data_IF_181470686476
#
_entry.id   IF_181470686476
#
_cell.length_a   1.000
_cell.length_b   1.000
_cell.length_c   1.000
_cell.angle_alpha   90.00
_cell.angle_beta   90.00
_cell.angle_gamma   90.00
#
_symmetry.space_group_name_H-M   'P 1'
#
loop_
_entity.id
_entity.type
_entity.pdbx_description
1 polymer ?
#
# COMPACT_ATOMS: atom_id res chain seq x y z
N UNK A 1 -3.47 -22.38 -5.76
CA UNK A 1 -3.23 -21.12 -4.94
C UNK A 1 -1.64 -20.71 -4.65
N UNK A 2 -0.20 -21.67 -4.89
CA UNK A 2 0.81 -21.34 -5.02
C UNK A 2 1.16 -20.32 -6.17
N UNK A 3 0.75 -20.72 -7.31
CA UNK A 3 0.88 -19.05 -8.35
C UNK A 3 0.17 -18.28 -8.07
N UNK A 4 -0.65 -18.55 -8.03
CA UNK A 4 -1.54 -16.93 -7.39
C UNK A 4 -0.78 -16.25 -6.73
N UNK A 5 0.43 -16.48 -5.46
CA UNK A 5 0.78 -15.70 -4.45
C UNK A 5 1.95 -15.36 -4.50
N UNK A 6 2.42 -16.01 -5.70
CA UNK A 6 3.84 -15.84 -6.40
C UNK A 6 3.79 -14.89 -7.06
N UNK A 7 2.76 -14.42 -8.26
CA UNK A 7 1.99 -13.31 -9.22
C UNK A 7 1.75 -11.91 -8.20
N UNK A 8 0.80 -12.25 -6.88
CA UNK A 8 0.80 -11.26 -6.44
C UNK A 8 1.72 -10.38 -5.46
N UNK A 9 2.94 -11.01 -5.11
CA UNK A 9 4.12 -10.79 -4.46
C UNK A 9 4.93 -10.30 -6.09
N UNK A 10 5.16 -10.73 -6.71
CA UNK A 10 5.66 -9.97 -8.31
C UNK A 10 5.18 -8.40 -8.85
N UNK A 11 3.81 -8.77 -8.57
CA UNK A 11 3.27 -7.24 -8.76
C UNK A 11 3.19 -5.89 -8.22
N UNK A 12 3.68 -6.57 -6.53
CA UNK A 12 3.57 -5.83 -5.62
C UNK A 12 5.38 -5.37 -5.36
N UNK A 13 6.31 -6.47 -5.90
CA UNK A 13 7.63 -5.51 -5.93
C UNK A 13 7.85 -4.58 -7.32
N UNK A 14 6.67 -4.88 -8.69
CA UNK A 14 6.83 -3.54 -9.39
C UNK A 14 6.23 -2.54 -9.43
N UNK A 15 4.94 -2.39 -8.34
CA UNK A 15 4.33 -1.08 -7.98
C UNK A 15 5.39 -0.49 -7.21
N UNK A 16 6.38 -1.08 -6.46
CA UNK A 16 6.83 -0.55 -5.09
C UNK A 16 7.96 0.23 -5.74
N UNK A 17 8.43 -0.58 -6.91
CA UNK A 17 9.50 0.27 -7.98
C UNK A 17 9.23 1.87 -8.66
N UNK A 18 8.21 0.96 -9.31
CA UNK A 18 7.54 2.50 -10.27
C UNK A 18 7.27 3.58 -9.21
N UNK A 19 6.96 2.98 -7.70
CA UNK A 19 5.99 4.19 -6.64
C UNK A 19 7.98 5.56 -6.46
N UNK A 20 8.66 4.20 -6.29
CA UNK A 20 10.36 4.71 -6.18
C UNK A 20 10.46 5.88 -7.23
N UNK A 21 10.34 5.06 -8.35
CA UNK A 21 10.92 5.88 -9.56
C UNK A 21 10.00 7.34 -9.74
N UNK A 22 8.50 7.13 -9.16
CA UNK A 22 7.78 8.24 -9.39
C UNK A 22 8.09 9.35 -8.45
N UNK A 23 8.34 9.27 -7.65
CA UNK A 23 8.73 10.02 -5.99
C UNK A 23 9.99 10.38 -6.04
N UNK A 24 11.25 9.80 -6.01
CA UNK A 24 12.63 10.04 -6.20
C UNK A 24 13.07 9.93 -8.13
N UNK A 25 12.74 11.27 -8.74
CA UNK A 25 13.25 10.40 -10.47
C UNK A 25 14.55 11.03 -10.22
N UNK A 26 15.44 12.05 -8.74
CA UNK A 26 16.90 11.57 -9.19
C UNK A 26 17.46 10.74 -8.85
N UNK A 27 17.08 9.50 -8.17
CA UNK A 27 17.53 8.31 -7.44
C UNK A 27 17.29 6.98 -8.25
N UNK A 28 18.38 6.01 -8.29
CA UNK A 28 18.60 5.07 -8.91
C UNK A 28 17.37 4.00 -8.77
N UNK A 29 16.56 3.16 -9.38
CA UNK A 29 15.71 2.30 -8.73
C UNK A 29 16.23 1.07 -9.72
N UNK A 30 17.50 -0.12 -9.53
CA UNK A 30 17.72 -0.92 -9.87
C UNK A 30 17.28 -2.30 -9.19
N UNK A 31 16.43 -2.50 -10.10
CA UNK A 31 15.64 -4.40 -10.19
C UNK A 31 16.41 -5.31 -9.88
N UNK A 32 16.37 -6.48 -8.39
CA UNK A 32 17.26 -7.46 -8.35
C UNK A 32 16.48 -8.71 -8.52
N UNK A 33 17.11 -8.64 -10.01
CA UNK A 33 16.72 -9.98 -11.10
C UNK A 33 16.57 -11.67 -10.47
N UNK A 34 15.32 -12.03 -10.55
CA UNK A 34 14.93 -13.21 -10.37
C UNK A 34 15.66 -14.29 -10.71
N UNK A 35 15.91 -15.39 -9.36
CA UNK A 35 17.17 -16.04 -9.07
C UNK A 35 18.24 -15.83 -8.76
N UNK A 36 18.65 -14.45 -8.83
CA UNK A 36 19.79 -14.22 -7.50
C UNK A 36 18.81 -14.13 -5.73
N UNK A 37 19.50 -14.79 -4.96
CA UNK A 37 18.53 -14.91 -3.73
C UNK A 37 18.71 -13.21 -3.31
N UNK A 38 17.70 -12.64 -2.99
CA UNK A 38 17.98 -10.82 -2.83
C UNK A 38 16.52 -10.72 -2.62
N UNK A 39 16.73 -9.30 -2.41
CA UNK A 39 15.48 -8.03 -1.74
C UNK A 39 14.79 -7.97 -3.66
N UNK A 40 13.79 -6.87 -3.16
CA UNK A 40 13.24 -6.69 -4.45
C UNK A 40 13.68 -5.52 -5.11
N UNK A 41 14.56 -4.80 -4.81
CA UNK A 41 15.48 -3.50 -5.45
C UNK A 41 16.05 -3.00 -4.77
N UNK A 42 16.99 -1.73 -5.50
CA UNK A 42 18.18 -1.15 -4.11
C UNK A 42 17.89 0.22 -4.80
N UNK A 43 17.77 1.26 -3.65
CA UNK A 43 17.31 2.60 -4.31
C UNK A 43 18.76 3.22 -4.12
N UNK A 44 19.48 3.67 -5.28
CA UNK A 44 20.91 4.78 -5.12
C UNK A 44 20.37 5.89 -4.83
N UNK A 45 20.63 6.65 -3.56
CA UNK A 45 20.17 8.00 -3.72
C UNK A 45 21.43 9.15 -4.26
N UNK A 46 20.91 9.86 -5.20
CA UNK A 46 21.48 11.22 -5.43
C UNK A 46 21.48 12.47 -5.54
N UNK A 47 21.91 13.03 -5.67
CA UNK A 47 21.92 14.49 -5.44
C UNK A 47 22.25 15.33 -6.86
N UNK A 48 21.78 16.09 -6.82
CA UNK A 48 22.52 17.43 -8.01
C UNK A 48 23.29 17.52 -8.42
N UNK A 49 24.83 17.47 -7.58
CA UNK A 49 25.73 17.94 -7.36
C UNK A 49 26.68 16.49 -6.81
N UNK A 50 26.10 15.30 -6.85
CA UNK A 50 26.57 13.79 -6.11
C UNK A 50 25.60 12.73 -6.87
N UNK A 51 26.15 11.99 -6.92
CA UNK A 51 25.79 10.50 -7.53
C UNK A 51 26.30 9.38 -6.58
N UNK A 52 25.38 8.58 -6.61
CA UNK A 52 25.79 7.25 -5.84
C UNK A 52 26.26 7.26 -4.24
N UNK A 53 25.37 8.22 -3.65
CA UNK A 53 25.29 9.19 -2.14
C UNK A 53 25.29 7.74 -1.04
N UNK A 54 24.58 6.94 -1.33
CA UNK A 54 24.38 5.57 -0.13
C UNK A 54 23.23 4.81 -1.32
N UNK A 55 23.29 3.47 -0.94
CA UNK A 55 22.57 2.20 -1.74
C UNK A 55 21.46 1.83 -0.55
N UNK A 56 20.23 2.12 -0.60
CA UNK A 56 19.33 1.23 0.49
C UNK A 56 19.14 0.07 -0.20
N UNK A 57 19.07 -1.24 0.56
CA UNK A 57 18.30 -2.71 0.44
C UNK A 57 16.75 -2.40 0.51
N UNK A 58 16.38 -2.57 -0.44
CA UNK A 58 14.53 -2.72 -0.39
C UNK A 58 14.26 -4.36 -0.57
N UNK A 59 12.97 -4.86 0.41
CA UNK A 59 12.48 -5.83 0.46
C UNK A 59 11.29 -5.94 0.67
N UNK A 60 10.16 -6.41 -0.27
CA UNK A 60 8.66 -6.35 0.17
C UNK A 60 8.29 -7.53 0.77
N UNK A 61 7.30 -7.78 1.71
CA UNK A 61 6.68 -8.95 1.96
C UNK A 61 5.62 -8.94 2.34
N UNK A 62 4.45 -9.75 1.82
CA UNK A 62 3.08 -9.76 1.78
C UNK A 62 2.45 -11.54 2.13
N UNK A 63 2.50 -11.50 3.86
CA UNK A 63 2.50 -12.77 4.12
C UNK A 63 1.45 -12.56 5.46
N UNK A 64 0.78 -13.77 5.89
CA UNK A 64 -0.43 -13.56 7.21
C UNK A 64 0.54 -13.34 8.49
N UNK A 65 1.81 -13.22 8.39
CA UNK A 65 2.30 -13.26 9.97
C UNK A 65 3.86 -13.09 9.40
N UNK A 66 3.91 -12.19 10.40
CA UNK A 66 5.39 -11.82 10.69
C UNK A 66 6.32 -12.57 11.03
N UNK A 67 7.79 -12.95 10.26
CA UNK A 67 8.77 -13.65 10.48
C UNK A 67 9.97 -13.15 10.17
N UNK A 68 10.50 -13.24 11.70
CA UNK A 68 11.79 -12.58 12.04
C UNK A 68 13.19 -13.02 11.36
N UNK A 69 12.94 -14.38 10.62
CA UNK A 69 13.95 -14.78 9.49
C UNK A 69 14.31 -13.39 8.21
N UNK A 70 13.31 -12.72 7.65
CA UNK A 70 13.59 -11.87 6.66
C UNK A 70 14.08 -10.94 6.72
N UNK A 71 14.31 -10.25 8.34
CA UNK A 71 15.39 -9.67 8.48
C UNK A 71 16.40 -10.13 8.96
N UNK A 72 17.10 -11.57 9.04
CA UNK A 72 18.01 -12.08 8.76
C UNK A 72 18.56 -12.23 7.78
N UNK A 73 17.73 -12.65 6.80
CA UNK A 73 18.17 -12.48 5.35
C UNK A 73 18.35 -11.42 4.88
N UNK A 74 17.62 -10.54 4.87
CA UNK A 74 18.16 -9.39 4.11
C UNK A 74 19.39 -9.01 4.77
N UNK A 75 19.63 -8.43 6.06
CA UNK A 75 20.94 -8.56 6.48
C UNK A 75 22.39 -9.33 5.77
N UNK A 76 22.04 -10.67 5.13
CA UNK A 76 22.77 -11.09 4.94
C UNK A 76 23.17 -10.84 3.34
N UNK A 77 21.59 -10.47 2.58
CA UNK A 77 21.56 -10.37 1.01
C UNK A 77 22.74 -8.94 0.86
N UNK A 78 21.86 -8.01 2.19
CA UNK A 78 22.94 -6.31 2.21
C UNK A 78 24.47 -6.94 2.31
N UNK A 79 25.05 -7.97 3.15
CA UNK A 79 26.33 -8.03 3.16
C UNK A 79 27.10 -8.45 2.12
N UNK A 80 26.49 -9.42 0.93
CA UNK A 80 26.79 -10.02 -0.01
C UNK A 80 27.19 -8.58 -1.25
N UNK A 81 26.06 -7.49 -0.88
CA UNK A 81 26.20 -6.58 -1.71
C UNK A 81 26.41 -5.37 -1.05
N UNK A 82 27.53 -5.31 -0.12
CA UNK A 82 28.25 -4.32 0.40
C UNK A 82 27.72 -2.88 0.73
N UNK A 83 25.95 -3.29 1.24
CA UNK A 83 24.99 -2.18 1.55
C UNK A 83 24.96 -2.42 2.64
N UNK A 84 24.64 -1.19 3.37
CA UNK A 84 24.78 -1.06 4.73
C UNK A 84 23.36 -0.81 5.15
N UNK A 85 22.53 -0.11 4.41
CA UNK A 85 21.17 -0.48 5.10
C UNK A 85 19.89 -0.88 4.11
N UNK A 86 18.84 -1.42 4.70
CA UNK A 86 18.51 -1.86 4.56
C UNK A 86 16.41 -1.82 5.00
N UNK A 87 15.56 -1.58 4.16
CA UNK A 87 14.43 -1.55 4.27
C UNK A 87 13.51 -2.78 4.20
N UNK A 88 12.68 -3.12 4.84
CA UNK A 88 11.91 -4.25 4.77
C UNK A 88 10.23 -3.53 5.01
N UNK A 89 9.72 -3.58 4.41
CA UNK A 89 8.43 -3.25 3.57
C UNK A 89 7.34 -4.51 4.22
N UNK A 90 6.44 -4.76 4.58
CA UNK A 90 5.77 -5.85 5.04
C UNK A 90 4.28 -5.19 5.36
N UNK A 91 3.51 -6.13 5.13
CA UNK A 91 1.83 -5.99 5.31
C UNK A 91 1.45 -6.36 6.59
N UNK A 92 2.54 -7.49 7.33
CA UNK A 92 2.23 -8.00 8.71
C UNK A 92 3.58 -7.32 9.37
N UNK A 93 3.18 -7.09 10.84
CA UNK A 93 4.38 -6.59 11.48
C UNK A 93 4.29 -6.94 12.94
N UNK A 94 5.58 -7.04 13.23
CA UNK A 94 6.10 -7.54 14.27
C UNK A 94 5.43 -7.41 15.51
N UNK A 95 4.86 -8.00 16.48
CA UNK A 95 3.78 -8.51 17.30
C UNK A 95 4.13 -6.98 18.51
N UNK A 96 5.52 -6.14 18.59
CA UNK A 96 6.08 -5.14 19.58
C UNK A 96 5.64 -4.23 18.95
N UNK A 97 5.30 -3.92 17.32
CA UNK A 97 5.19 -2.74 16.76
C UNK A 97 3.73 -2.44 16.34
N UNK A 98 2.96 -3.49 16.99
CA UNK A 98 1.14 -2.79 16.89
C UNK A 98 1.01 -2.29 17.89
N UNK A 99 2.16 -2.19 19.00
CA UNK A 99 1.78 -0.93 20.03
C UNK A 99 2.58 -0.02 19.90
N UNK A 100 3.79 0.25 19.47
CA UNK A 100 4.47 1.03 18.84
C UNK A 100 4.68 1.79 17.63
N UNK A 101 3.48 2.12 16.88
CA UNK A 101 3.35 2.52 15.59
C UNK A 101 4.69 2.60 14.55
N UNK A 102 4.41 2.09 13.72
CA UNK A 102 4.81 2.63 12.30
C UNK A 102 6.03 2.07 11.32
N UNK A 103 7.31 1.60 12.88
CA UNK A 103 8.03 0.63 12.25
C UNK A 103 9.16 0.39 13.76
N UNK A 104 10.07 -0.57 13.30
CA UNK A 104 10.90 -1.16 13.99
C UNK A 104 12.65 -1.50 13.26
N UNK A 105 13.35 -0.81 14.38
CA UNK A 105 14.88 -1.24 13.85
C UNK A 105 15.23 -2.60 14.23
N UNK A 106 15.97 -3.12 13.69
CA UNK A 106 16.24 -4.50 13.94
C UNK A 106 17.97 -4.63 13.39
N UNK A 107 18.38 -5.24 13.93
CA UNK A 107 20.06 -5.69 13.68
C UNK A 107 21.03 -4.01 14.00
N UNK A 108 20.60 -3.36 15.05
CA UNK A 108 20.90 -2.53 15.69
C UNK A 108 21.30 -1.57 14.78
N UNK A 109 19.61 -0.90 13.95
CA UNK A 109 19.25 0.06 13.17
C UNK A 109 19.81 -0.15 11.68
N UNK A 110 19.96 -1.18 11.15
CA UNK A 110 20.49 -1.21 9.96
C UNK A 110 19.49 -2.00 8.96
N UNK A 111 18.53 -2.12 9.19
CA UNK A 111 17.23 -2.81 8.57
C UNK A 111 16.23 -1.87 9.89
N UNK A 112 15.44 -1.13 8.96
CA UNK A 112 14.32 -0.57 9.02
C UNK A 112 12.69 -1.65 8.56
N UNK A 113 11.86 -1.64 9.34
CA UNK A 113 10.59 -2.24 8.94
C UNK A 113 9.51 -1.56 8.82
N UNK A 114 8.69 -1.64 7.87
CA UNK A 114 8.14 -0.54 7.93
C UNK A 114 6.74 -1.29 7.37
N UNK A 115 5.20 -0.73 7.62
CA UNK A 115 4.12 -0.93 7.17
C UNK A 115 3.84 -1.14 5.28
N UNK A 116 3.43 -1.65 4.91
CA UNK A 116 3.19 -1.74 3.54
C UNK A 116 1.92 -0.71 3.51
N UNK A 117 2.34 0.85 3.57
CA UNK A 117 1.74 1.79 2.91
C UNK A 117 2.67 3.01 2.20
N UNK A 118 1.97 3.74 1.25
CA UNK A 118 3.27 4.06 0.42
C UNK A 118 3.52 5.77 1.17
N UNK A 119 2.36 6.05 1.79
CA UNK A 119 2.65 7.17 2.78
C UNK A 119 4.24 6.93 3.45
N UNK A 120 3.80 6.16 4.16
CA UNK A 120 5.15 5.47 5.17
C UNK A 120 6.42 5.39 4.17
N UNK A 121 6.44 4.49 3.50
CA UNK A 121 7.29 4.61 2.66
C UNK A 121 7.78 5.70 2.25
N UNK A 122 7.32 6.83 1.71
CA UNK A 122 7.75 8.26 1.27
C UNK A 122 8.25 8.73 2.24
N UNK A 123 7.87 8.85 3.55
CA UNK A 123 7.78 10.09 4.03
C UNK A 123 9.17 9.16 4.86
N UNK A 124 9.41 7.85 4.84
CA UNK A 124 10.91 6.91 5.55
C UNK A 124 12.11 7.73 4.16
N UNK A 125 11.50 7.11 3.41
CA UNK A 125 12.71 7.16 2.61
C UNK A 125 12.86 8.89 2.42
N UNK A 126 12.25 10.04 1.91
CA UNK A 126 12.19 10.87 2.50
C UNK A 126 13.53 11.18 2.87
N UNK A 127 13.06 11.02 4.26
CA UNK A 127 13.94 11.47 5.91
C UNK A 127 14.90 11.00 5.93
N UNK A 128 15.50 10.01 5.25
CA UNK A 128 16.53 9.12 5.24
C UNK A 128 17.20 10.00 4.10
N UNK A 129 16.86 10.12 2.38
CA UNK A 129 17.29 10.73 1.32
C UNK A 129 17.57 11.93 1.92
N UNK A 130 16.99 13.23 2.73
CA UNK A 130 17.08 14.56 3.24
C UNK A 130 18.64 14.39 4.42
N UNK A 131 18.51 13.38 5.38
CA UNK A 131 19.38 13.45 6.10
C UNK A 131 20.88 13.06 5.60
N UNK A 132 21.18 12.53 4.33
CA UNK A 132 22.11 11.38 3.74
C UNK A 132 22.72 12.89 3.04
N UNK A 133 21.73 13.49 2.48
CA UNK A 133 22.29 14.74 1.30
C UNK A 133 22.88 15.82 2.32
N UNK A 134 21.96 16.00 3.41
CA UNK A 134 22.14 17.05 4.73
C UNK A 134 23.66 16.95 5.02
N UNK A 135 24.49 15.76 5.27
CA UNK A 135 25.44 15.22 5.59
C UNK A 135 26.53 15.97 4.75
N UNK A 136 26.21 15.48 3.55
CA UNK A 136 26.92 15.91 2.22
C UNK A 136 27.42 17.41 2.29
N UNK A 137 25.83 17.85 2.31
CA UNK A 137 26.17 19.65 2.36
C UNK A 137 26.69 20.52 3.59
N UNK A 138 27.38 19.65 4.10
CA UNK A 138 27.91 19.96 5.70
C UNK A 138 29.48 19.59 5.60
N UNK A 139 30.21 19.15 4.75
CA UNK A 139 31.21 19.19 4.23
C UNK A 139 32.11 17.59 5.50
N UNK A 140 31.12 17.06 6.28
CA UNK A 140 31.27 16.20 6.51
C UNK A 140 31.11 14.69 6.49
N UNK A 141 32.47 13.96 6.38
CA UNK A 141 32.49 12.39 6.00
C UNK A 141 31.44 12.01 6.17
N UNK A 142 31.08 11.02 5.24
CA UNK A 142 29.26 10.44 5.43
C UNK A 142 30.00 9.03 6.34
N UNK A 143 29.45 9.14 7.68
CA UNK A 143 30.24 8.41 8.44
C UNK A 143 28.41 7.98 8.50
N UNK A 144 28.01 7.15 7.46
CA UNK A 144 26.93 6.73 7.89
C UNK A 144 26.16 5.72 8.82
N UNK A 145 26.83 4.62 9.22
CA UNK A 145 26.40 4.69 10.61
C UNK A 145 26.11 5.66 11.77
N UNK A 146 27.06 6.73 11.94
CA UNK A 146 26.73 7.60 12.54
C UNK A 146 25.56 8.60 12.39
N UNK A 147 25.35 8.91 11.21
CA UNK A 147 24.33 9.61 10.90
C UNK A 147 22.81 8.76 10.78
N UNK A 148 23.15 7.71 10.00
CA UNK A 148 22.00 6.46 10.50
C UNK A 148 21.95 6.43 12.10
N UNK A 149 22.54 6.45 12.59
CA UNK A 149 22.11 6.15 14.60
C UNK A 149 21.21 7.58 15.08
N UNK A 150 21.68 9.17 14.45
CA UNK A 150 21.43 10.03 14.73
C UNK A 150 19.51 10.48 14.38
N UNK A 151 19.50 9.83 12.77
CA UNK A 151 18.55 9.49 12.42
C UNK A 151 17.24 8.53 13.12
N UNK A 152 18.04 7.41 13.20
CA UNK A 152 17.56 6.64 14.71
C UNK A 152 16.82 7.00 15.90
N UNK A 153 17.92 7.56 16.30
CA UNK A 153 17.46 8.08 17.33
C UNK A 153 16.51 9.45 17.25
N UNK A 154 16.09 10.28 16.40
CA UNK A 154 15.13 11.56 16.26
C UNK A 154 13.81 10.42 15.76
N UNK A 155 13.75 9.14 15.09
CA UNK A 155 12.72 8.65 14.47
C UNK A 155 11.89 7.95 15.82
N UNK A 156 12.99 7.59 16.70
CA UNK A 156 12.63 6.63 17.67
C UNK A 156 11.93 7.65 19.04
N UNK A 157 12.54 9.42 18.82
CA UNK A 157 12.01 10.22 19.42
C UNK A 157 10.46 10.69 19.81
N UNK A 158 10.22 11.00 20.67
CA UNK A 158 8.24 11.26 20.35
C UNK A 158 7.66 12.66 19.67
N UNK A 159 9.39 13.29 19.31
CA UNK A 159 9.02 14.27 18.36
C UNK A 159 8.44 14.43 17.02
N UNK A 160 8.64 12.53 16.49
CA UNK A 160 8.58 12.30 15.13
C UNK A 160 7.49 11.04 15.17
N UNK A 161 7.30 10.14 16.52
CA UNK A 161 6.88 9.25 16.88
C UNK A 161 4.60 9.70 16.97
N UNK A 162 5.10 10.74 17.88
CA UNK A 162 3.68 11.59 18.75
C UNK A 162 2.88 11.91 17.47
N UNK A 163 3.50 12.74 15.85
CA UNK A 163 2.67 13.08 14.83
C UNK A 163 2.29 11.13 14.48
N UNK A 164 3.13 10.92 13.55
CA UNK A 164 3.50 9.59 13.11
C UNK A 164 2.00 8.82 13.53
N UNK A 165 2.12 8.51 15.03
CA UNK A 165 1.25 7.62 15.46
C UNK A 165 -0.62 8.60 15.36
N UNK A 166 -0.55 9.71 15.30
CA UNK A 166 -1.74 10.49 14.96
C UNK A 166 -2.34 10.07 13.55
N UNK A 167 -1.17 10.37 12.70
CA UNK A 167 -1.73 10.19 11.10
C UNK A 167 -2.40 8.87 11.02
N UNK A 168 -1.05 7.80 11.18
CA UNK A 168 -2.05 6.70 10.95
C UNK A 168 -3.38 5.83 11.93
N UNK A 169 -3.56 6.32 13.37
CA UNK A 169 -4.59 6.41 13.94
C UNK A 169 -5.95 7.46 12.95
N UNK A 170 -5.91 8.70 12.20
CA UNK A 170 -6.51 8.93 11.15
C UNK A 170 -6.73 8.45 10.24
N UNK A 171 -5.89 7.94 9.35
CA UNK A 171 -5.89 6.89 8.35
C UNK A 171 -6.50 5.37 8.63
N UNK A 172 -6.42 5.14 9.52
CA UNK A 172 -7.23 3.67 10.14
C UNK A 172 -8.80 4.21 10.06
N UNK A 173 -9.08 5.50 10.55
CA UNK A 173 -10.59 5.66 11.10
C UNK A 173 -11.03 5.92 9.79
N UNK A 174 -10.48 6.65 8.70
CA UNK A 174 -11.17 7.18 6.91
C UNK A 174 -10.98 5.75 6.66
N UNK A 175 -10.37 4.86 6.46
CA UNK A 175 -10.48 3.39 5.91
C UNK A 175 -11.72 3.13 6.66
N UNK A 176 -11.78 3.03 7.63
CA UNK A 176 -13.18 2.48 8.27
C UNK A 176 -14.70 3.09 7.82
N UNK A 177 -14.42 4.53 7.94
CA UNK A 177 -15.65 5.19 7.36
C UNK A 177 -16.17 5.01 5.58
N UNK A 178 -14.91 4.66 4.96
CA UNK A 178 -14.82 4.44 3.59
C UNK A 178 -15.59 3.41 3.37
N UNK A 179 -15.28 2.17 4.14
CA UNK A 179 -15.85 0.89 4.13
C UNK A 179 -17.46 1.14 4.48
N UNK A 180 -17.47 1.66 5.29
CA UNK A 180 -18.93 1.90 6.03
C UNK A 180 -19.98 2.89 4.85
N UNK A 181 -19.46 3.82 4.57
CA UNK A 181 -20.11 4.55 3.31
C UNK A 181 -20.51 3.77 2.03
N UNK A 182 -19.18 3.08 1.83
CA UNK A 182 -19.36 1.87 0.53
C UNK A 182 -20.44 0.82 1.06
N UNK A 183 -20.76 0.49 1.67
CA UNK A 183 -21.67 -0.83 2.33
C UNK A 183 -23.17 0.24 2.22
N UNK A 184 -22.74 1.26 2.99
CA UNK A 184 -24.48 2.16 3.01
C UNK A 184 -24.98 2.44 1.61
N UNK A 185 -23.85 2.86 0.41
CA UNK A 185 -24.46 3.16 -0.82
C UNK A 185 -24.69 1.38 -1.34
N UNK A 186 -23.62 0.41 -1.39
CA UNK A 186 -24.25 -0.65 -1.77
C UNK A 186 -25.74 -1.38 -1.10
N UNK A 187 -26.02 -1.11 0.27
CA UNK A 187 -27.77 -1.46 0.81
C UNK A 187 -28.76 -0.65 0.40
N UNK A 188 -28.25 0.56 0.02
CA UNK A 188 -29.58 1.81 -0.69
C UNK A 188 -29.66 1.68 -2.18
N UNK A 189 -28.70 0.91 -3.09
CA UNK A 189 -28.80 0.22 -4.20
C UNK A 189 -29.26 -0.37 -4.41
N UNK A 190 -29.27 -1.38 -3.88
CA UNK A 190 -30.36 -2.35 -3.58
C UNK A 190 -31.63 -2.74 -2.81
N UNK A 191 -31.88 -1.82 -2.08
CA UNK A 191 -33.46 -1.36 -1.81
C UNK A 191 -34.12 -0.61 -3.05
N UNK A 192 -33.44 -0.21 -3.87
CA UNK A 192 -34.16 0.74 -4.74
C UNK A 192 -34.55 -0.38 -5.76
N UNK A 193 -33.37 -1.16 -6.01
CA UNK A 193 -33.67 -2.05 -7.22
C UNK A 193 -34.72 -2.75 -6.54
N UNK A 194 -34.76 -3.34 -5.15
CA UNK A 194 -35.80 -4.30 -4.91
C UNK A 194 -37.43 -3.17 -5.26
N UNK A 195 -37.57 -2.30 -4.87
CA UNK A 195 -38.47 -1.15 -4.73
C UNK A 195 -38.98 -1.03 -6.96
N UNK A 196 -38.01 -1.16 -7.39
CA UNK A 196 -38.35 -0.83 -8.79
C UNK A 196 -38.94 -2.51 -8.82
N UNK A 197 -38.42 -3.50 -9.13
CA UNK A 197 -38.91 -4.84 -9.09
C UNK A 197 -40.53 -5.15 -8.97
N UNK A 198 -40.31 -4.70 -7.74
CA UNK A 198 -41.85 -4.42 -6.67
C UNK A 198 -43.00 -3.70 -7.58
N UNK A 199 -42.58 -2.60 -8.38
CA UNK A 199 -43.23 -1.58 -9.39
C UNK A 199 -43.66 -2.07 -10.22
N UNK A 200 -42.91 -3.18 -10.72
CA UNK A 200 -42.34 -3.83 -11.82
C UNK A 200 -44.05 -4.78 -12.03
N UNK A 201 -43.68 -5.64 -10.52
CA UNK A 201 -45.01 -6.60 -10.31
C UNK A 201 -46.21 -6.14 -10.29
N UNK A 202 -46.13 -5.01 -9.59
CA UNK A 202 -47.96 -3.99 -9.58
C UNK A 202 -48.38 -3.82 -10.64
N UNK A 203 -47.20 -3.47 -11.85
CA UNK A 203 -47.45 -2.77 -12.70
C UNK A 203 -48.11 -3.90 -13.76
N UNK A 204 -47.49 -5.13 -14.00
CA UNK A 204 -48.18 -6.32 -14.07
C UNK A 204 -49.35 -6.65 -13.67
N UNK A 205 -49.50 -6.76 -12.58
CA UNK A 205 -50.85 -7.30 -11.78
C UNK A 205 -52.01 -6.44 -12.21
N UNK A 206 -52.14 -4.89 -12.23
CA UNK A 206 -52.86 -4.07 -13.01
C UNK A 206 -52.81 -4.34 -14.44
N UNK A 207 -51.97 -4.44 -15.62
CA UNK A 207 -52.12 -4.68 -16.81
C UNK A 207 -53.15 -5.92 -16.52
N UNK A 208 -53.33 -6.94 -16.22
CA UNK A 208 -53.51 -8.64 -16.15
C UNK A 208 -55.27 -8.45 -15.52
N UNK A 209 -55.35 -7.53 -14.86
CA UNK A 209 -56.70 -6.72 -13.97
C UNK A 209 -57.54 -6.34 -15.03
N UNK A 210 -56.65 -5.09 -15.74
CA UNK A 210 -57.13 -4.78 -16.92
C UNK A 210 -58.04 -5.81 -18.12
N UNK A 211 -57.05 -6.46 -18.12
CA UNK A 211 -57.27 -7.39 -19.29
C UNK A 211 -58.40 -8.32 -19.45
N UNK A 212 -58.67 -8.87 -17.94
CA UNK A 212 -60.11 -9.48 -17.38
C UNK A 212 -61.28 -8.71 -17.73
N UNK A 213 -61.24 -7.49 -17.41
CA UNK A 213 -62.29 -6.49 -17.56
C UNK A 213 -62.48 -6.23 -18.94
N UNK A 214 -62.01 -5.88 -19.80
CA UNK A 214 -61.73 -5.21 -20.94
C UNK A 214 -61.68 -6.35 -22.12
N UNK A 215 -61.26 -7.77 -21.90
CA UNK A 215 -60.78 -8.56 -23.02
C UNK A 215 -59.59 -8.11 -23.88
N UNK A 216 -59.71 -8.56 -24.70
CA UNK A 216 -58.86 -8.56 -25.96
C UNK A 216 -58.72 -7.20 -26.32
N UNK A 217 -58.82 -6.31 -25.95
CA UNK A 217 -59.26 -4.99 -26.64
C UNK A 217 -57.68 -4.00 -26.21
N UNK A 218 -57.02 -4.85 -25.63
CA UNK A 218 -55.50 -3.70 -25.29
C UNK A 218 -54.43 -4.84 -25.59
N UNK A 219 -53.29 -4.33 -26.73
CA UNK A 219 -52.50 -4.09 -27.69
C UNK A 219 -51.35 -5.29 -26.95
N UNK A 220 -51.32 -6.52 -26.98
CA UNK A 220 -50.34 -7.48 -26.65
C UNK A 220 -48.75 -7.30 -26.39
N UNK A 221 -48.45 -5.98 -27.26
CA UNK A 221 -47.37 -5.12 -26.66
C UNK A 221 -46.93 -4.44 -25.55
N UNK A 222 -47.99 -4.27 -24.79
CA UNK A 222 -47.67 -2.74 -23.57
C UNK A 222 -46.89 -4.12 -22.44
N UNK A 223 -46.64 -5.12 -22.56
CA UNK A 223 -45.42 -5.77 -21.54
C UNK A 223 -44.05 -5.63 -22.57
N UNK A 224 -44.21 -5.86 -23.80
CA UNK A 224 -42.99 -5.36 -23.94
C UNK A 224 -41.99 -4.71 -24.09
N UNK A 225 -42.12 -3.34 -23.20
CA UNK A 225 -41.56 -2.49 -23.16
C UNK A 225 -40.14 -2.21 -22.21
N UNK A 226 -40.07 -3.57 -21.65
CA UNK A 226 -39.25 -3.73 -20.51
C UNK A 226 -38.19 -4.01 -20.79
N UNK A 227 -37.88 -4.82 -22.08
CA UNK A 227 -36.58 -4.62 -22.89
C UNK A 227 -36.02 -3.68 -23.64
N UNK A 228 -36.36 -2.38 -23.40
CA UNK A 228 -36.11 -1.36 -23.90
C UNK A 228 -34.44 -0.43 -22.37
N UNK A 229 -34.71 -1.16 -21.41
CA UNK A 229 -34.30 -0.14 -20.27
C UNK A 229 -32.75 -0.48 -19.85
N UNK A 230 -32.05 -1.55 -20.47
CA UNK A 230 -31.13 -2.22 -20.24
C UNK A 230 -29.76 -2.04 -20.82
N UNK A 231 -29.86 -0.56 -21.81
CA UNK A 231 -29.08 0.15 -22.86
C UNK A 231 -28.61 1.23 -21.68
#
# INVERSE_FOLDING_TARGET
KQKSVEVQGEVQEELIQDFLRDKFPDDDVEEIKKGAKGGDCILTINSKDKTNIARIYIESKDRGTFQEEWTNKLLNDMKKKNISYGILISTTLPKNMEKNIGFSAKHGGKIIVIPMDYRIIHLMISSIRSRLIQSLNQNKEIDVPRDMKKLWDHISGPAFQIPLRTIYSNMKKMNTLIEKEKNFYEKNIANKENVIENMGDDLRELVLSFRRVAGNILPENLLESDKKIEE
#
